data_IF_994878560268
#
_entry.id   IF_994878560268
#
_cell.length_a   1.000
_cell.length_b   1.000
_cell.length_c   1.000
_cell.angle_alpha   90.00
_cell.angle_beta   90.00
_cell.angle_gamma   90.00
#
_symmetry.space_group_name_H-M   'P 1'
#
loop_
_entity.id
_entity.type
_entity.pdbx_description
1 polymer ?
#
# COMPACT_ATOMS: atom_id res chain seq x y z
N UNK A 1 12.01 38.66 -68.48
CA UNK A 1 11.44 37.40 -67.74
C UNK A 1 12.22 36.99 -66.26
N UNK A 2 11.03 37.71 -65.13
CA UNK A 2 12.25 37.49 -63.94
C UNK A 2 10.88 36.18 -62.97
N UNK A 3 11.03 35.94 -62.51
CA UNK A 3 10.59 34.62 -61.74
C UNK A 3 11.27 34.58 -60.26
N UNK A 4 9.79 35.52 -60.01
CA UNK A 4 10.11 35.45 -58.15
C UNK A 4 9.70 34.40 -57.18
N UNK A 5 11.04 33.88 -56.27
CA UNK A 5 10.28 32.81 -55.55
C UNK A 5 9.95 33.59 -54.30
N UNK A 6 8.92 33.03 -54.06
CA UNK A 6 8.39 33.59 -52.59
C UNK A 6 8.57 31.95 -51.68
N UNK A 7 9.86 32.29 -50.74
CA UNK A 7 9.68 31.42 -49.44
C UNK A 7 8.63 31.50 -48.63
N UNK A 8 8.05 31.00 -48.58
CA UNK A 8 6.90 30.46 -47.69
C UNK A 8 7.76 30.48 -46.50
N UNK A 9 8.12 31.16 -45.43
CA UNK A 9 8.25 30.50 -43.96
C UNK A 9 7.42 30.57 -42.86
N UNK A 10 6.75 29.34 -42.74
CA UNK A 10 5.77 29.00 -42.07
C UNK A 10 6.09 28.90 -41.01
N UNK A 11 6.88 29.51 -39.92
CA UNK A 11 6.97 29.86 -38.31
C UNK A 11 5.71 29.14 -37.52
N UNK A 12 6.03 28.42 -37.18
CA UNK A 12 5.48 27.32 -36.20
C UNK A 12 4.99 28.15 -34.92
N UNK A 13 4.31 29.01 -34.44
CA UNK A 13 3.99 29.85 -33.45
C UNK A 13 3.17 28.88 -32.65
N UNK A 14 4.45 28.29 -31.52
CA UNK A 14 3.54 27.14 -30.28
C UNK A 14 3.07 27.81 -29.54
N UNK A 15 1.94 27.60 -29.89
CA UNK A 15 0.51 28.96 -28.64
C UNK A 15 1.31 28.49 -27.05
N UNK A 16 1.39 29.44 -26.44
CA UNK A 16 2.29 29.71 -24.76
C UNK A 16 1.76 29.01 -24.04
N UNK A 17 0.19 28.86 -24.61
CA UNK A 17 -0.52 28.24 -23.57
C UNK A 17 -0.36 26.79 -23.31
N UNK A 18 0.05 26.10 -24.45
CA UNK A 18 -0.04 24.61 -24.49
C UNK A 18 1.31 24.29 -24.19
N UNK A 19 2.25 25.38 -23.80
CA UNK A 19 3.72 25.25 -23.74
C UNK A 19 3.47 25.23 -21.88
N UNK A 20 2.46 25.80 -21.55
CA UNK A 20 2.66 26.38 -19.80
C UNK A 20 1.33 24.81 -19.38
N UNK A 21 0.75 24.26 -20.47
CA UNK A 21 0.44 23.04 -19.55
C UNK A 21 1.42 21.89 -19.46
N UNK A 22 1.83 21.62 -20.62
CA UNK A 22 3.31 20.72 -20.62
C UNK A 22 3.93 20.87 -19.45
N UNK A 23 4.58 22.34 -19.53
CA UNK A 23 5.57 22.78 -18.30
C UNK A 23 4.68 22.15 -16.83
N UNK A 24 3.67 22.98 -16.63
CA UNK A 24 2.87 22.08 -15.40
C UNK A 24 2.88 20.52 -15.40
N UNK A 25 2.27 19.98 -16.52
CA UNK A 25 2.66 18.31 -16.58
C UNK A 25 3.56 17.63 -15.73
N UNK A 26 4.45 18.31 -17.11
CA UNK A 26 5.91 17.61 -16.49
C UNK A 26 6.80 18.44 -15.34
N UNK A 27 6.21 19.43 -14.78
CA UNK A 27 6.58 19.62 -12.89
C UNK A 27 5.44 18.95 -12.02
N UNK A 28 4.60 18.58 -12.45
CA UNK A 28 3.59 17.68 -11.52
C UNK A 28 4.44 16.22 -11.74
N UNK A 29 4.71 15.94 -12.60
CA UNK A 29 5.29 14.62 -13.16
C UNK A 29 6.59 14.28 -11.97
N UNK A 30 7.31 15.56 -12.24
CA UNK A 30 8.80 15.60 -11.91
C UNK A 30 8.27 15.56 -10.06
N UNK A 31 7.44 16.07 -9.32
CA UNK A 31 6.58 15.94 -8.38
C UNK A 31 6.72 14.76 -7.74
N UNK A 32 5.61 14.15 -8.81
CA UNK A 32 4.94 13.25 -8.05
C UNK A 32 6.15 11.77 -8.26
N UNK A 33 7.07 12.16 -9.19
CA UNK A 33 8.75 11.13 -9.05
C UNK A 33 9.40 11.44 -7.74
N UNK A 34 8.99 12.50 -7.38
CA UNK A 34 9.99 12.89 -6.08
C UNK A 34 9.13 12.36 -4.93
N UNK A 35 8.42 12.66 -4.81
CA UNK A 35 7.22 12.31 -4.00
C UNK A 35 7.23 10.75 -3.28
N UNK A 36 6.96 10.24 -4.74
CA UNK A 36 6.97 8.93 -4.41
C UNK A 36 7.75 7.70 -3.82
N UNK A 37 9.06 8.08 -4.34
CA UNK A 37 9.93 7.46 -3.43
C UNK A 37 10.06 7.66 -1.65
N UNK A 38 9.50 8.81 -1.12
CA UNK A 38 9.32 9.09 0.10
C UNK A 38 8.12 8.41 0.65
N UNK A 39 7.25 7.77 0.23
CA UNK A 39 5.73 7.56 -0.05
C UNK A 39 6.03 6.26 -0.49
N UNK A 40 7.06 5.04 0.70
CA UNK A 40 6.37 3.53 0.42
C UNK A 40 5.20 3.00 1.40
N UNK A 41 4.76 2.54 1.01
CA UNK A 41 3.32 1.51 1.24
C UNK A 41 3.88 0.19 2.07
N UNK A 42 2.98 -0.30 2.54
CA UNK A 42 3.71 -1.69 2.61
C UNK A 42 2.52 -2.62 1.11
N UNK A 43 1.18 -2.45 1.79
CA UNK A 43 0.26 -2.72 0.72
C UNK A 43 -0.76 -0.98 0.42
N UNK A 44 -0.80 -1.21 -0.56
CA UNK A 44 -1.52 0.16 -1.24
C UNK A 44 -2.61 0.39 -0.49
N UNK A 45 -3.40 1.91 -0.93
CA UNK A 45 -4.42 2.13 -0.17
C UNK A 45 -6.10 1.01 -0.71
N UNK A 46 -5.83 0.39 -1.98
CA UNK A 46 -6.89 -0.08 -2.01
C UNK A 46 -6.50 -1.61 -1.80
N UNK A 47 -5.77 -2.04 -1.46
CA UNK A 47 -5.29 -3.57 -0.77
C UNK A 47 -6.04 -3.54 0.47
N UNK A 48 -5.54 -2.48 1.29
CA UNK A 48 -6.00 -2.29 2.68
C UNK A 48 -7.42 -2.42 2.58
N UNK A 49 -8.34 -1.39 1.73
CA UNK A 49 -9.42 -1.33 1.49
C UNK A 49 -10.52 -2.66 1.07
N UNK A 50 -10.08 -3.57 0.46
CA UNK A 50 -9.76 -4.60 -0.59
C UNK A 50 -10.42 -5.84 1.16
N UNK A 51 -9.26 -6.13 1.89
CA UNK A 51 -9.06 -6.67 3.20
C UNK A 51 -10.00 -6.26 4.01
N UNK A 52 -10.22 -5.17 4.43
CA UNK A 52 -10.92 -4.71 5.12
C UNK A 52 -12.56 -4.83 4.95
N UNK A 53 -12.93 -4.17 3.51
CA UNK A 53 -14.43 -4.98 3.11
C UNK A 53 -14.39 -6.53 2.89
N UNK A 54 -13.21 -7.87 2.78
CA UNK A 54 -13.62 -8.62 3.27
C UNK A 54 -13.94 -9.36 4.75
N UNK A 55 -13.02 -8.58 5.93
CA UNK A 55 -13.17 -8.99 7.08
C UNK A 55 -15.08 -8.03 7.55
N UNK A 56 -15.00 -7.60 6.91
CA UNK A 56 -16.95 -7.04 6.92
C UNK A 56 -17.62 -8.47 6.44
N UNK A 57 -17.29 -8.57 4.99
CA UNK A 57 -18.21 -9.74 4.56
C UNK A 57 -18.08 -10.87 5.45
N UNK A 58 -16.80 -11.22 6.31
CA UNK A 58 -16.46 -12.62 7.00
C UNK A 58 -17.03 -12.03 8.36
N UNK A 59 -17.84 -11.04 8.82
CA UNK A 59 -17.88 -10.85 10.75
C UNK A 59 -17.95 -11.49 11.42
N UNK A 60 -19.00 -13.03 10.75
CA UNK A 60 -19.22 -13.98 12.26
C UNK A 60 -17.89 -14.89 12.51
N UNK A 61 -17.17 -14.68 12.00
CA UNK A 61 -15.27 -14.77 12.15
C UNK A 61 -15.05 -14.32 13.33
N UNK A 62 -15.39 -12.87 13.97
CA UNK A 62 -14.78 -12.06 14.81
C UNK A 62 -15.82 -12.06 16.40
N UNK A 63 -15.11 -12.04 17.48
CA UNK A 63 -16.35 -12.25 18.71
C UNK A 63 -17.14 -11.11 18.72
N UNK A 64 -18.49 -11.35 19.16
CA UNK A 64 -19.64 -10.57 18.92
C UNK A 64 -19.41 -9.51 19.23
N UNK A 65 -18.31 -8.79 20.60
CA UNK A 65 -18.36 -7.39 20.36
C UNK A 65 -17.86 -6.71 19.29
N UNK A 66 -16.60 -7.24 18.66
CA UNK A 66 -15.69 -6.50 17.41
C UNK A 66 -16.89 -6.71 16.52
N UNK A 67 -17.17 -7.45 16.14
CA UNK A 67 -18.70 -7.67 14.81
C UNK A 67 -19.94 -6.74 14.95
N UNK A 68 -20.48 -6.34 16.15
CA UNK A 68 -21.13 -5.21 16.43
C UNK A 68 -20.88 -4.11 16.20
N UNK A 69 -19.70 -3.58 16.70
CA UNK A 69 -18.92 -2.51 16.37
C UNK A 69 -19.14 -2.52 15.21
N UNK A 70 -18.39 -3.41 14.44
CA UNK A 70 -17.70 -3.21 12.25
C UNK A 70 -18.83 -3.54 11.75
N UNK A 71 -20.09 -3.56 12.12
CA UNK A 71 -21.47 -3.55 11.63
C UNK A 71 -22.02 -2.18 11.99
N UNK A 72 -21.72 -1.43 12.80
CA UNK A 72 -22.32 -0.32 13.16
C UNK A 72 -21.34 0.99 12.45
N UNK A 73 -20.23 0.26 12.18
CA UNK A 73 -19.32 1.89 12.44
C UNK A 73 -18.30 1.13 10.79
N UNK A 74 -18.47 0.50 9.61
CA UNK A 74 -17.91 0.11 8.91
C UNK A 74 -17.04 0.61 8.03
N UNK A 75 -17.43 1.86 7.85
CA UNK A 75 -16.49 3.01 7.61
C UNK A 75 -15.57 3.79 8.19
N UNK A 76 -15.78 3.83 9.34
CA UNK A 76 -14.76 4.59 10.41
C UNK A 76 -13.74 3.36 10.68
N UNK A 77 -14.36 1.40 10.46
CA UNK A 77 -12.85 1.12 10.22
C UNK A 77 -12.23 1.01 9.10
N UNK A 78 -13.06 0.65 7.77
CA UNK A 78 -12.11 0.94 6.65
C UNK A 78 -10.91 2.10 6.35
N UNK A 79 -11.46 3.39 7.30
CA UNK A 79 -10.72 4.27 6.84
C UNK A 79 -9.76 4.19 8.06
N UNK A 80 -10.14 3.49 8.92
CA UNK A 80 -8.57 2.97 10.33
C UNK A 80 -7.68 2.18 9.24
N UNK A 81 -8.36 1.25 8.23
CA UNK A 81 -7.55 0.06 7.86
C UNK A 81 -6.51 0.95 6.45
N UNK A 82 -6.67 2.45 7.24
CA UNK A 82 -6.00 2.70 5.40
C UNK A 82 -4.86 4.16 6.26
N UNK A 83 -5.32 4.30 7.39
CA UNK A 83 -4.72 5.54 8.22
C UNK A 83 -3.10 5.61 8.60
N UNK A 84 -2.96 4.67 8.66
CA UNK A 84 -0.91 4.49 9.03
C UNK A 84 -0.42 5.32 7.87
N UNK A 85 -0.85 4.80 6.50
CA UNK A 85 -0.28 5.72 5.34
C UNK A 85 -0.43 7.26 5.12
N UNK A 86 -1.81 7.70 5.78
CA UNK A 86 -1.47 9.12 6.17
C UNK A 86 -0.36 10.04 6.73
N UNK A 87 0.89 9.57 7.30
CA UNK A 87 2.27 10.04 7.68
C UNK A 87 3.13 9.57 6.08
N UNK A 88 3.58 11.18 5.89
CA UNK A 88 4.14 11.16 4.86
C UNK A 88 5.91 11.26 5.15
N UNK A 89 7.15 10.11 4.37
CA UNK A 89 8.40 10.70 4.94
C UNK A 89 8.25 10.01 6.84
N UNK A 90 8.27 9.16 6.71
CA UNK A 90 7.68 7.72 7.93
C UNK A 90 9.61 8.15 8.42
N UNK A 91 10.46 8.01 8.07
CA UNK A 91 11.89 7.64 8.60
C UNK A 91 12.15 9.02 9.52
N UNK A 92 11.32 10.14 9.47
CA UNK A 92 11.54 11.12 10.21
C UNK A 92 10.87 11.59 11.01
N UNK A 93 9.89 10.28 11.72
CA UNK A 93 9.45 10.33 12.86
C UNK A 93 10.42 10.01 13.97
N UNK A 94 9.95 10.77 15.30
CA UNK A 94 10.93 10.51 16.69
C UNK A 94 10.87 9.02 16.78
N UNK A 95 12.34 8.81 17.14
CA UNK A 95 12.13 7.17 17.65
C UNK A 95 11.25 6.76 18.63
N UNK A 96 10.82 5.70 18.27
CA UNK A 96 9.45 4.85 18.96
C UNK A 96 7.96 5.47 18.44
N UNK A 97 8.03 6.48 17.90
CA UNK A 97 7.15 6.76 16.89
C UNK A 97 6.55 6.87 15.72
N UNK A 98 6.72 5.84 15.31
CA UNK A 98 6.88 5.46 13.66
C UNK A 98 4.99 4.90 13.53
N UNK A 99 4.74 5.85 12.64
CA UNK A 99 2.91 5.59 12.46
C UNK A 99 2.89 3.81 12.13
N UNK A 100 3.68 3.01 11.54
CA UNK A 100 3.64 1.61 11.33
C UNK A 100 4.29 1.00 12.85
N UNK A 101 4.19 1.64 13.92
CA UNK A 101 4.52 0.62 15.17
C UNK A 101 3.19 0.35 16.03
N UNK A 102 3.25 -0.81 16.35
CA UNK A 102 2.25 -1.63 17.06
C UNK A 102 1.92 -0.61 18.45
N UNK A 103 2.98 -0.32 19.23
CA UNK A 103 2.48 0.82 20.23
C UNK A 103 1.93 2.07 19.92
N UNK A 104 2.03 2.82 18.47
CA UNK A 104 1.32 3.58 18.21
C UNK A 104 -0.28 3.34 17.92
N UNK A 105 -0.29 2.18 16.97
CA UNK A 105 -1.41 1.50 16.82
C UNK A 105 -2.73 1.71 18.02
N UNK A 106 -1.74 0.67 19.50
CA UNK A 106 -2.63 0.49 20.52
C UNK A 106 -3.05 1.69 21.21
N UNK A 107 -1.99 3.03 20.82
CA UNK A 107 -2.26 4.33 21.56
C UNK A 107 -3.49 5.11 20.51
N UNK A 108 -3.60 4.71 19.64
CA UNK A 108 -4.55 5.41 18.91
C UNK A 108 -5.87 4.91 19.34
N UNK A 109 -6.07 3.03 19.53
CA UNK A 109 -7.35 2.31 19.74
C UNK A 109 -7.22 2.72 21.53
N UNK A 110 -6.27 2.99 22.00
CA UNK A 110 -6.61 2.93 23.65
C UNK A 110 -6.89 4.29 23.72
N UNK A 111 -6.66 5.79 23.15
CA UNK A 111 -7.11 7.00 23.35
C UNK A 111 -8.74 7.14 22.43
N UNK A 112 -9.06 6.10 21.96
CA UNK A 112 -10.74 5.85 21.49
C UNK A 112 -12.17 6.05 22.53
N UNK A 113 -12.42 7.14 22.47
CA UNK A 113 -13.64 7.27 23.44
C UNK A 113 -14.65 7.63 23.28
N UNK A 114 -15.23 6.72 22.25
CA UNK A 114 -16.28 6.39 21.44
C UNK A 114 -16.14 5.05 20.61
N UNK A 115 -17.53 5.21 20.61
CA UNK A 115 -17.29 3.16 19.31
C UNK A 115 -16.93 3.54 18.11
N UNK A 116 -16.98 4.98 17.26
CA UNK A 116 -16.56 5.21 16.28
C UNK A 116 -15.46 4.79 16.09
N UNK A 117 -14.65 6.01 17.30
CA UNK A 117 -13.43 5.57 17.05
C UNK A 117 -12.11 4.58 17.59
N UNK A 118 -13.27 3.49 18.07
CA UNK A 118 -12.52 2.18 18.54
C UNK A 118 -12.77 1.42 17.16
N UNK A 119 -13.81 1.55 16.64
CA UNK A 119 -14.36 0.77 15.08
C UNK A 119 -12.70 1.34 14.20
N UNK A 120 -12.39 3.03 14.48
CA UNK A 120 -11.05 3.34 13.76
C UNK A 120 -9.87 2.92 14.13
N UNK A 121 -9.69 2.71 15.36
CA UNK A 121 -8.90 1.64 15.87
C UNK A 121 -8.35 0.67 15.45
N UNK A 122 -9.45 -0.09 15.40
CA UNK A 122 -9.16 -1.23 15.13
C UNK A 122 -9.09 -1.69 13.81
N UNK A 123 -9.36 -0.78 12.49
CA UNK A 123 -8.42 -0.56 11.50
C UNK A 123 -7.91 -0.35 11.16
N UNK A 124 -6.99 0.85 12.45
CA UNK A 124 -5.47 0.66 12.24
C UNK A 124 -4.97 -0.12 12.70
N UNK A 125 -5.09 -0.99 13.60
CA UNK A 125 -4.60 -2.20 14.05
C UNK A 125 -4.57 -3.19 12.91
N UNK A 126 -5.83 -3.09 12.49
CA UNK A 126 -5.55 -4.62 11.39
C UNK A 126 -4.99 -3.96 9.93
N UNK A 127 -4.47 -2.28 10.00
CA UNK A 127 -3.41 -2.13 8.32
C UNK A 127 -1.90 -2.89 8.92
N UNK A 128 -1.98 -2.52 10.24
CA UNK A 128 -0.55 -2.88 10.24
C UNK A 128 -0.23 -4.70 10.47
N UNK A 129 -1.61 -5.37 10.90
CA UNK A 129 -1.25 -6.91 10.70
C UNK A 129 -1.22 -7.29 9.56
N UNK A 130 -2.16 -6.93 8.04
CA UNK A 130 -1.85 -6.70 7.02
C UNK A 130 -0.65 -6.29 6.83
N UNK A 131 0.64 -5.22 6.99
CA UNK A 131 1.65 -4.69 5.99
C UNK A 131 2.39 -5.76 6.65
N UNK A 132 2.46 -6.30 8.32
CA UNK A 132 3.40 -7.37 8.99
C UNK A 132 3.36 -8.80 7.48
N UNK A 133 2.69 -8.75 7.13
CA UNK A 133 2.92 -9.96 5.71
C UNK A 133 3.61 -8.96 4.90
N UNK A 134 3.17 -8.28 4.25
CA UNK A 134 3.66 -7.29 3.00
C UNK A 134 5.59 -6.83 3.51
N UNK A 135 5.88 -6.10 4.73
CA UNK A 135 6.80 -5.75 4.43
C UNK A 135 8.30 -7.18 5.17
N UNK A 136 7.39 -8.15 5.74
CA UNK A 136 8.62 -8.83 6.05
C UNK A 136 8.72 -10.20 5.47
N UNK A 137 7.83 -10.29 4.28
CA UNK A 137 7.77 -11.64 3.16
C UNK A 137 7.80 -11.00 1.57
N UNK A 138 6.75 -10.03 1.48
CA UNK A 138 6.57 -10.04 -0.09
C UNK A 138 7.30 -8.81 -0.76
N UNK A 139 7.57 -7.75 -0.33
CA UNK A 139 8.25 -6.89 -0.39
C UNK A 139 9.81 -7.02 -0.05
N UNK A 140 10.57 -7.61 0.78
CA UNK A 140 11.94 -7.63 0.89
C UNK A 140 12.11 -8.68 -0.06
N UNK A 141 11.59 -9.76 -0.30
CA UNK A 141 11.43 -11.38 -1.33
C UNK A 141 11.83 -10.18 -2.75
N UNK A 142 10.57 -9.58 -3.10
CA UNK A 142 10.25 -8.83 -4.08
C UNK A 142 11.92 -8.52 -4.60
N UNK A 143 12.50 -7.27 -3.67
CA UNK A 143 13.52 -6.54 -3.89
C UNK A 143 14.77 -7.05 -3.71
N UNK A 144 15.08 -8.33 -2.65
CA UNK A 144 15.96 -9.33 -3.14
C UNK A 144 16.25 -9.91 -4.48
N UNK A 145 15.40 -10.38 -5.06
CA UNK A 145 15.26 -10.91 -6.72
C UNK A 145 15.46 -10.04 -7.55
N UNK A 146 14.49 -8.47 -7.29
CA UNK A 146 14.74 -7.32 -8.65
C UNK A 146 15.43 -6.42 -8.52
N UNK A 147 15.54 -6.00 -7.40
CA UNK A 147 15.99 -4.31 -7.24
C UNK A 147 16.89 -3.92 -6.80
N UNK A 148 17.89 -2.85 -6.45
CA UNK A 148 18.63 -2.71 -5.32
C UNK A 148 18.18 -1.63 -4.98
N UNK A 149 17.13 -0.58 -5.46
CA UNK A 149 16.57 0.24 -4.97
C UNK A 149 15.23 0.04 -4.27
N UNK A 150 15.35 0.22 -3.31
CA UNK A 150 14.58 0.31 -2.07
C UNK A 150 13.23 0.99 -2.14
N UNK A 151 13.47 2.24 -2.66
CA UNK A 151 11.67 3.23 -2.67
C UNK A 151 11.09 3.01 -3.67
N UNK A 152 11.72 3.09 -5.04
CA UNK A 152 11.15 2.78 -6.12
C UNK A 152 10.53 1.43 -5.83
N UNK A 153 11.72 0.51 -6.20
CA UNK A 153 10.74 -0.91 -6.24
C UNK A 153 9.75 -1.08 -5.17
N UNK A 154 9.99 -0.87 -3.95
CA UNK A 154 9.12 -0.99 -2.92
C UNK A 154 7.55 -0.61 -3.59
N UNK A 155 6.96 0.90 -4.23
CA UNK A 155 6.23 1.39 -4.76
C UNK A 155 5.49 0.48 -5.99
N UNK A 156 6.82 0.29 -6.99
CA UNK A 156 6.35 -0.66 -7.61
C UNK A 156 5.57 -2.27 -7.46
N UNK A 157 6.24 -3.18 -6.31
CA UNK A 157 5.35 -4.03 -6.07
C UNK A 157 4.19 -4.03 -5.58
N UNK A 158 4.14 -2.89 -4.60
CA UNK A 158 2.93 -2.95 -4.19
C UNK A 158 1.57 -2.40 -5.39
N UNK A 159 1.53 -1.50 -6.37
CA UNK A 159 0.75 -1.80 -7.00
C UNK A 159 1.00 -2.22 -8.03
N UNK A 160 1.73 -3.46 -8.08
CA UNK A 160 1.74 -4.74 -8.93
C UNK A 160 0.98 -5.36 -8.81
N UNK A 161 1.24 -5.52 -7.23
CA UNK A 161 0.21 -6.57 -6.15
C UNK A 161 -1.08 -5.93 -6.36
N UNK A 162 -1.82 -4.73 -6.30
CA UNK A 162 -2.96 -3.87 -6.57
C UNK A 162 -3.70 -4.20 -7.78
N UNK A 163 -2.86 -4.31 -8.99
CA UNK A 163 -3.10 -4.67 -10.00
C UNK A 163 -3.90 -5.90 -10.49
N UNK A 164 -3.51 -6.70 -9.17
CA UNK A 164 -4.12 -8.47 -9.62
C UNK A 164 -5.89 -8.28 -8.40
N UNK A 165 -6.03 -7.71 -7.95
CA UNK A 165 -6.93 -7.62 -6.86
C UNK A 165 -8.37 -6.34 -8.16
N UNK A 166 -8.04 -6.44 -8.78
CA UNK A 166 -8.80 -5.21 -9.85
C UNK A 166 -8.41 -4.25 -9.54
N UNK A 167 -9.13 -3.03 -10.84
CA UNK A 167 -9.62 -1.80 -10.66
C UNK A 167 -10.18 -0.91 -9.59
N UNK A 168 -11.28 -1.40 -9.09
CA UNK A 168 -12.00 -1.29 -7.74
C UNK A 168 -11.68 -0.58 -7.18
N UNK A 169 -10.51 -1.30 -6.69
CA UNK A 169 -10.08 -0.99 -5.03
C UNK A 169 -9.25 0.17 -5.19
N UNK A 170 -8.50 0.58 -5.85
CA UNK A 170 -8.33 2.31 -5.99
C UNK A 170 -9.20 3.16 -6.26
N UNK A 171 -10.61 2.97 -6.59
CA UNK A 171 -12.03 3.25 -6.57
C UNK A 171 -12.57 3.52 -5.18
N UNK A 172 -12.49 2.36 -4.80
CA UNK A 172 -13.32 2.42 -3.43
C UNK A 172 -12.65 2.83 -2.13
N UNK A 173 -11.04 2.96 -2.37
CA UNK A 173 -10.34 3.99 -1.28
C UNK A 173 -10.87 5.66 -1.99
N UNK A 174 -10.76 6.04 -2.90
CA UNK A 174 -11.06 7.13 -3.46
C UNK A 174 -12.52 7.83 -2.31
N UNK A 175 -13.21 6.71 -2.84
CA UNK A 175 -14.39 6.52 -2.53
C UNK A 175 -14.32 7.34 -0.48
N UNK A 176 -13.96 6.07 -0.10
CA UNK A 176 -13.75 6.17 1.71
C UNK A 176 -13.02 7.45 1.95
N UNK A 177 -12.22 7.94 1.29
CA UNK A 177 -11.36 9.82 1.61
C UNK A 177 -12.29 10.58 1.37
N UNK A 178 -12.82 10.52 0.75
CA UNK A 178 -13.81 11.54 0.15
C UNK A 178 -15.33 11.87 1.35
N UNK A 179 -15.50 10.71 2.29
CA UNK A 179 -16.52 10.63 3.39
C UNK A 179 -15.72 11.67 4.43
N UNK A 180 -16.98 11.85 5.16
CA UNK A 180 -15.76 12.99 6.66
C UNK A 180 -15.41 12.24 7.58
N UNK A 181 -14.36 12.24 7.91
CA UNK A 181 -13.41 11.78 8.95
C UNK A 181 -12.72 12.47 9.82
N UNK A 182 -13.63 13.45 10.19
CA UNK A 182 -13.04 15.02 11.14
C UNK A 182 -12.80 13.98 12.52
N UNK A 183 -13.49 13.59 13.08
CA UNK A 183 -13.24 13.21 14.10
C UNK A 183 -12.25 11.69 14.37
N UNK A 184 -12.07 11.05 13.43
CA UNK A 184 -10.82 9.79 13.07
C UNK A 184 -9.47 11.35 13.01
N UNK A 185 -9.43 12.09 12.10
CA UNK A 185 -8.23 12.87 11.91
C UNK A 185 -8.04 13.54 13.03
N UNK A 186 -8.84 14.33 14.23
CA UNK A 186 -8.81 15.07 14.81
C UNK A 186 -8.07 13.80 15.94
N UNK A 187 -8.23 12.61 16.12
CA UNK A 187 -7.57 11.79 17.32
C UNK A 187 -5.90 11.58 16.49
N UNK A 188 -5.96 11.14 15.36
CA UNK A 188 -4.46 11.16 14.27
C UNK A 188 -3.58 12.10 14.54
N UNK A 189 -4.19 13.47 14.54
CA UNK A 189 -3.59 14.86 15.06
C UNK A 189 -3.14 14.90 16.25
N UNK A 190 -4.25 14.29 17.81
CA UNK A 190 -3.28 14.29 18.77
C UNK A 190 -2.30 13.18 19.04
N UNK A 191 -2.41 11.64 18.41
CA UNK A 191 -1.27 10.69 18.42
C UNK A 191 0.34 10.55 18.04
N UNK A 192 -0.56 11.06 16.24
CA UNK A 192 1.07 10.51 15.67
C UNK A 192 1.68 11.99 15.77
N UNK A 193 3.05 11.55 15.62
CA UNK A 193 4.36 12.57 15.69
C UNK A 193 4.04 13.15 13.81
N UNK A 194 4.80 14.67 13.82
CA UNK A 194 4.62 15.00 12.55
C UNK A 194 6.47 14.55 11.44
N UNK A 195 6.40 14.68 10.58
CA UNK A 195 7.49 14.15 9.97
C UNK A 195 8.16 15.17 9.62
N UNK A 196 8.48 15.39 7.92
CA UNK A 196 9.15 16.81 7.85
C UNK A 196 8.04 17.60 7.78
N UNK A 197 6.61 17.28 7.29
CA UNK A 197 5.18 18.06 7.29
C UNK A 197 4.30 17.35 9.03
N UNK A 198 3.59 18.52 8.81
CA UNK A 198 2.66 18.59 10.01
C UNK A 198 1.99 17.44 9.35
N UNK A 199 0.69 16.69 10.76
CA UNK A 199 -0.10 15.87 10.24
C UNK A 199 -1.29 16.05 9.30
N UNK A 200 -1.95 17.49 10.01
CA UNK A 200 -2.85 17.80 8.40
C UNK A 200 -1.85 17.87 7.42
N UNK A 201 -1.13 18.55 7.19
CA UNK A 201 0.06 18.36 5.86
C UNK A 201 -0.09 17.28 5.16
N UNK A 202 0.17 16.17 5.76
CA UNK A 202 1.18 14.62 5.60
C UNK A 202 -0.33 14.09 4.80
N UNK A 203 -1.37 13.84 5.64
CA UNK A 203 -3.12 13.76 5.33
C UNK A 203 -3.59 14.38 4.08
N UNK A 204 -3.14 15.62 3.59
CA UNK A 204 -3.89 16.29 2.85
C UNK A 204 -2.73 15.43 1.09
N UNK A 205 -1.82 15.55 0.87
CA UNK A 205 -0.99 14.86 0.55
C UNK A 205 -1.04 13.48 0.19
N UNK A 206 -1.49 12.69 1.34
CA UNK A 206 -2.16 11.27 1.07
C UNK A 206 -3.44 10.91 0.58
N UNK A 207 -4.12 12.15 1.12
CA UNK A 207 -5.65 12.09 0.08
C UNK A 207 -5.26 12.13 -1.59
N UNK A 208 -4.66 13.50 -1.59
CA UNK A 208 -4.11 13.61 -3.06
C UNK A 208 -3.36 12.62 -4.07
N UNK A 209 -2.95 11.77 -3.33
CA UNK A 209 -2.07 10.41 -3.67
C UNK A 209 -3.33 9.30 -4.26
N UNK A 210 -4.50 9.31 -3.33
CA UNK A 210 -5.61 8.23 -3.00
C UNK A 210 -6.08 8.99 -4.35
N UNK A 211 -6.33 10.04 -4.78
CA UNK A 211 -6.95 10.49 -5.82
C UNK A 211 -5.87 10.52 -7.04
N UNK A 212 -5.21 10.59 -7.21
CA UNK A 212 -4.31 10.71 -8.24
C UNK A 212 -4.33 8.71 -8.77
N UNK A 213 -4.09 7.69 -7.82
CA UNK A 213 -4.27 6.40 -8.06
C UNK A 213 -5.33 6.01 -8.57
N UNK A 214 -6.52 6.78 -8.84
CA UNK A 214 -7.81 6.14 -9.41
C UNK A 214 -7.83 7.24 -10.82
N UNK A 215 -6.99 7.71 -11.01
CA UNK A 215 -6.98 8.62 -12.21
C UNK A 215 -6.94 7.69 -13.19
N UNK A 216 -7.52 7.34 -14.51
CA UNK A 216 -7.24 6.75 -15.53
C UNK A 216 -6.18 6.59 -16.34
N UNK A 217 -5.19 7.81 -16.35
CA UNK A 217 -4.17 7.56 -17.06
C UNK A 217 -2.99 7.26 -16.71
N UNK A 218 -3.11 7.34 -14.71
CA UNK A 218 -2.40 6.64 -13.80
C UNK A 218 -2.47 5.17 -13.96
N UNK A 219 -3.69 4.66 -14.31
CA UNK A 219 -4.07 3.51 -14.26
C UNK A 219 -3.70 2.65 -15.26
N UNK A 220 -3.33 3.44 -16.76
CA UNK A 220 -3.02 2.95 -18.11
C UNK A 220 -1.55 2.61 -17.71
N UNK A 221 -0.68 3.87 -17.03
CA UNK A 221 1.02 3.40 -16.84
C UNK A 221 1.33 2.68 -15.96
N UNK A 222 0.41 2.22 -14.67
CA UNK A 222 0.74 0.91 -14.49
C UNK A 222 0.42 -0.17 -15.34
N UNK A 223 -0.84 0.00 -16.13
CA UNK A 223 -0.95 -1.21 -16.80
C UNK A 223 0.46 -1.24 -18.06
N UNK A 224 0.74 -0.41 -18.40
CA UNK A 224 2.19 -0.55 -19.06
C UNK A 224 3.31 -0.78 -18.74
N UNK A 225 3.70 -0.45 -17.50
CA UNK A 225 4.14 -1.11 -16.81
C UNK A 225 4.54 -2.32 -16.52
N UNK A 226 2.91 -3.13 -16.12
CA UNK A 226 3.28 -4.33 -15.88
C UNK A 226 3.23 -5.56 -16.80
N UNK A 227 2.81 -4.91 -18.46
CA UNK A 227 2.62 -5.48 -19.73
C UNK A 227 4.49 -5.74 -19.74
N UNK A 228 5.23 -4.21 -19.56
CA UNK A 228 7.00 -4.25 -20.34
C UNK A 228 7.96 -4.83 -19.24
N UNK A 229 7.00 -5.59 -17.75
CA UNK A 229 7.90 -5.74 -16.93
C UNK A 229 8.52 -7.21 -17.45
N UNK A 230 9.73 -7.29 -16.93
CA UNK A 230 10.49 -8.61 -17.12
C UNK A 230 10.48 -9.51 -16.30
N UNK A 231 9.70 -9.03 -14.94
CA UNK A 231 9.73 -9.58 -13.60
C UNK A 231 8.24 -9.57 -13.37
N UNK A 232 7.58 -11.20 -13.48
CA UNK A 232 6.64 -11.99 -13.03
C UNK A 232 5.98 -11.97 -11.89
N UNK A 233 4.81 -11.63 -11.29
CA UNK A 233 4.13 -12.34 -10.06
C UNK A 233 2.67 -13.04 -10.47
N UNK A 234 2.96 -14.30 -10.27
CA UNK A 234 1.90 -15.22 -10.57
C UNK A 234 0.60 -15.08 -9.64
N UNK A 235 -0.34 -15.11 -10.05
CA UNK A 235 -1.40 -15.25 -9.51
C UNK A 235 -1.36 -15.76 -7.86
N UNK A 236 -1.18 -16.92 -8.50
CA UNK A 236 -1.09 -17.97 -6.94
C UNK A 236 -0.22 -17.45 -5.91
N UNK A 237 0.63 -17.01 -6.19
CA UNK A 237 2.03 -16.20 -5.38
C UNK A 237 0.59 -14.51 -4.74
N UNK A 238 0.11 -13.84 -4.89
CA UNK A 238 -1.09 -13.08 -4.88
C UNK A 238 -1.80 -13.58 -4.04
N UNK A 239 -3.01 -14.54 -4.09
CA UNK A 239 -3.54 -15.46 -3.37
C UNK A 239 -3.10 -16.00 -1.88
N UNK A 240 -1.90 -16.38 -1.89
CA UNK A 240 -1.49 -16.68 -0.78
C UNK A 240 -0.86 -15.61 0.58
N UNK A 241 -0.54 -14.46 -0.37
CA UNK A 241 -0.25 -13.48 0.35
C UNK A 241 -1.66 -12.79 1.07
N UNK A 242 -2.39 -12.26 -0.18
CA UNK A 242 -3.78 -12.25 0.47
C UNK A 242 -4.53 -13.00 1.65
N UNK A 243 -4.58 -14.63 1.44
CA UNK A 243 -4.93 -14.92 2.40
C UNK A 243 -4.21 -15.10 3.66
N UNK A 244 -2.77 -15.21 3.58
CA UNK A 244 -1.98 -14.43 4.94
C UNK A 244 -2.15 -13.39 5.44
N UNK A 245 -2.32 -11.90 4.54
CA UNK A 245 -2.74 -10.70 5.52
C UNK A 245 -4.03 -10.93 6.08
N UNK A 246 -5.06 -11.63 5.32
CA UNK A 246 -6.63 -11.67 5.60
C UNK A 246 -6.65 -12.37 6.74
N UNK A 247 -5.59 -13.31 7.41
CA UNK A 247 -5.70 -14.45 8.38
C UNK A 247 -5.03 -13.81 9.74
N UNK A 248 -4.28 -12.62 9.38
CA UNK A 248 -3.03 -12.29 10.33
C UNK A 248 -4.09 -10.91 10.62
N UNK A 249 -5.29 -10.48 9.88
CA UNK A 249 -6.31 -9.31 10.94
C UNK A 249 -7.21 -9.93 11.36
N UNK A 250 -7.70 -11.58 10.62
CA UNK A 250 -8.79 -11.85 11.83
C UNK A 250 -7.69 -12.11 13.01
N UNK A 251 -6.80 -12.93 12.47
CA UNK A 251 -6.33 -13.31 14.45
C UNK A 251 -5.89 -12.12 14.81
N UNK A 252 -5.40 -11.03 14.52
CA UNK A 252 -5.48 -9.78 15.39
C UNK A 252 -6.95 -9.32 16.09
N UNK A 253 -8.02 -9.21 15.06
CA UNK A 253 -9.40 -8.43 15.44
C UNK A 253 -9.39 -9.61 17.12
N UNK A 254 -9.05 -11.03 17.05
CA UNK A 254 -9.70 -11.60 17.76
C UNK A 254 -9.09 -11.75 19.05
N UNK A 255 -7.15 -11.77 19.27
CA UNK A 255 -6.11 -11.81 19.89
C UNK A 255 -5.68 -10.52 20.44
N UNK A 256 -6.06 -9.53 19.54
CA UNK A 256 -5.03 -8.51 20.25
C UNK A 256 -3.43 -8.88 20.11
N UNK A 257 -2.89 -8.42 21.19
CA UNK A 257 -1.49 -8.59 21.55
C UNK A 257 -1.22 -10.03 21.48
N UNK A 258 -2.15 -10.59 21.89
CA UNK A 258 -2.11 -12.13 21.81
C UNK A 258 -1.46 -12.73 20.62
N UNK A 259 -1.64 -11.89 19.14
CA UNK A 259 -1.79 -12.68 17.86
C UNK A 259 -0.58 -12.98 17.35
N UNK A 260 -0.72 -13.78 16.07
CA UNK A 260 0.80 -14.05 15.65
C UNK A 260 0.93 -12.98 14.86
N UNK A 261 0.51 -12.02 13.99
CA UNK A 261 1.24 -10.67 13.41
C UNK A 261 1.68 -10.00 14.65
N UNK A 262 1.85 -9.88 15.68
CA UNK A 262 2.32 -8.63 16.57
C UNK A 262 3.56 -9.24 17.18
N UNK A 263 3.90 -10.26 16.78
CA UNK A 263 5.68 -10.79 16.82
C UNK A 263 6.10 -10.25 15.95
N UNK A 264 6.09 -9.56 14.47
CA UNK A 264 6.20 -9.23 13.58
C UNK A 264 6.12 -7.52 13.53
N UNK A 265 7.52 -7.24 13.30
CA UNK A 265 7.58 -5.31 12.95
C UNK A 265 6.68 -5.23 11.72
N UNK A 266 5.56 -4.18 11.83
CA UNK A 266 4.87 -3.83 10.74
C UNK A 266 5.16 -2.50 9.60
N UNK A 267 6.94 -2.49 9.93
CA UNK A 267 7.58 -1.31 9.28
C UNK A 267 8.71 -2.47 8.49
N UNK A 268 8.65 -3.35 8.82
CA UNK A 268 9.99 -3.98 8.09
C UNK A 268 11.18 -4.11 7.85
N UNK A 269 11.13 -2.91 9.00
CA UNK A 269 13.10 -2.04 8.31
C UNK A 269 13.85 -3.27 8.53
N UNK A 270 14.16 -3.88 9.59
CA UNK A 270 15.23 -5.24 9.42
C UNK A 270 15.42 -5.91 8.21
N UNK A 271 13.69 -6.38 7.63
CA UNK A 271 13.59 -7.33 6.47
C UNK A 271 13.75 -7.21 5.55
N UNK A 272 13.69 -4.99 5.11
CA UNK A 272 14.04 -4.16 4.07
C UNK A 272 15.40 -4.09 3.94
N UNK A 273 16.12 -4.24 5.14
CA UNK A 273 17.84 -3.74 5.18
C UNK A 273 18.39 -5.43 4.55
N UNK A 274 17.90 -6.47 5.40
CA UNK A 274 18.02 -7.97 4.93
C UNK A 274 18.06 -7.64 3.39
N UNK A 275 16.94 -7.36 2.39
CA UNK A 275 16.50 -7.97 1.29
C UNK A 275 17.93 -7.12 0.73
N UNK A 276 18.29 -5.52 0.93
CA UNK A 276 20.12 -5.54 0.09
C UNK A 276 21.21 -6.04 0.53
N UNK A 277 20.84 -6.95 1.69
CA UNK A 277 22.27 -7.40 1.86
C UNK A 277 22.52 -8.77 1.18
N UNK A 278 21.05 -9.76 1.20
CA UNK A 278 21.20 -10.94 0.76
C UNK A 278 21.64 -10.82 -0.97
N UNK A 279 20.57 -9.62 -1.62
CA UNK A 279 20.86 -9.19 -2.98
C UNK A 279 22.28 -9.12 -3.14
N UNK A 280 23.02 -7.82 -2.47
CA UNK A 280 24.57 -7.40 -2.76
C UNK A 280 25.32 -8.95 -2.67
N UNK A 281 24.98 -9.55 -1.42
CA UNK A 281 26.15 -10.36 -0.96
C UNK A 281 26.00 -11.39 -2.53
N UNK A 282 24.68 -11.93 -3.36
CA UNK A 282 24.51 -12.65 -4.34
C UNK A 282 25.44 -12.15 -5.59
N UNK A 283 24.94 -10.94 -5.97
CA UNK A 283 25.32 -10.27 -6.88
C UNK A 283 26.98 -10.32 -7.19
N UNK A 284 27.48 -9.96 -5.93
CA UNK A 284 29.13 -10.35 -5.86
C UNK A 284 29.76 -11.29 -6.07
N UNK A 285 28.87 -12.67 -5.62
CA UNK A 285 29.48 -14.40 -5.88
C UNK A 285 29.16 -14.69 -7.13
N UNK A 286 28.39 -13.46 -8.39
CA UNK A 286 28.32 -13.72 -10.06
C UNK A 286 27.28 -15.18 -10.06
N UNK A 287 26.75 -15.37 -8.95
CA UNK A 287 25.35 -16.37 -8.64
C UNK A 287 24.02 -15.76 -8.88
N UNK A 288 23.73 -15.21 -9.91
CA UNK A 288 21.83 -15.09 -10.07
C UNK A 288 21.28 -15.82 -9.83
N UNK A 289 21.32 -17.13 -10.27
CA UNK A 289 20.45 -18.52 -10.13
C UNK A 289 19.95 -18.19 -8.81
N UNK A 290 21.03 -18.25 -7.58
CA UNK A 290 20.66 -18.41 -6.31
C UNK A 290 19.53 -17.20 -5.62
N UNK A 291 19.36 -16.06 -6.33
CA UNK A 291 18.49 -15.12 -5.73
C UNK A 291 17.25 -15.34 -5.17
N UNK A 292 17.20 -16.14 -6.16
CA UNK A 292 15.16 -16.60 -5.87
C UNK A 292 15.52 -17.98 -4.50
N UNK A 293 16.56 -18.49 -4.61
CA UNK A 293 16.69 -19.44 -3.35
C UNK A 293 16.82 -18.92 -1.99
N UNK A 294 17.68 -17.80 -2.16
CA UNK A 294 17.95 -17.05 -0.63
C UNK A 294 17.15 -15.99 -0.33
N UNK A 295 16.14 -15.71 -1.26
CA UNK A 295 15.43 -14.59 -1.06
C UNK A 295 14.06 -15.75 -0.19
N UNK A 296 13.59 -17.12 -0.70
CA UNK A 296 12.72 -17.22 -0.36
C UNK A 296 13.06 -18.24 0.91
N UNK A 297 14.37 -18.29 1.28
CA UNK A 297 15.12 -19.12 2.49
C UNK A 297 15.11 -17.90 3.73
N UNK A 298 15.10 -16.53 3.31
CA UNK A 298 15.13 -15.35 4.41
C UNK A 298 13.36 -14.98 4.30
N UNK A 299 12.80 -14.79 3.33
CA UNK A 299 11.20 -14.37 3.22
C UNK A 299 10.46 -14.57 2.80
N UNK A 300 10.70 -16.20 2.36
CA UNK A 300 9.42 -17.29 2.57
C UNK A 300 8.55 -16.87 3.81
N UNK A 301 6.86 -16.99 3.56
CA UNK A 301 5.93 -16.96 4.61
C UNK A 301 6.32 -18.42 5.49
N UNK A 302 6.39 -18.22 6.38
CA UNK A 302 6.25 -19.81 7.82
C UNK A 302 5.09 -20.38 7.46
N UNK A 303 4.88 -21.24 7.71
CA UNK A 303 3.94 -22.38 7.92
C UNK A 303 3.03 -21.40 9.46
N UNK A 304 1.77 -21.86 9.01
CA UNK A 304 0.78 -21.35 10.35
C UNK A 304 -0.45 -22.23 10.47
N UNK A 305 -0.91 -21.99 11.47
CA UNK A 305 -2.22 -23.30 11.71
C UNK A 305 -3.65 -22.14 11.59
N UNK A 306 -3.06 -20.69 11.51
CA UNK A 306 -4.12 -19.96 10.95
C UNK A 306 -4.90 -20.12 9.55
N UNK A 307 -6.17 -20.34 9.05
CA UNK A 307 -6.68 -20.82 8.27
C UNK A 307 -8.10 -19.81 7.53
N UNK A 308 -8.28 -18.51 8.74
CA UNK A 308 -9.25 -18.43 8.12
C UNK A 308 -9.66 -18.10 6.87
N UNK A 309 -8.77 -17.56 6.24
CA UNK A 309 -8.92 -17.36 4.68
C UNK A 309 -9.72 -18.92 4.01
N UNK A 310 -8.90 -19.88 4.52
CA UNK A 310 -9.44 -21.06 3.82
C UNK A 310 -10.83 -21.51 4.37
N UNK A 311 -11.56 -20.94 5.51
CA UNK A 311 -13.18 -21.44 5.50
C UNK A 311 -14.15 -20.24 4.72
N UNK A 312 -13.78 -19.78 4.59
CA UNK A 312 -13.80 -18.62 3.37
C UNK A 312 -15.44 -19.64 2.45
N UNK A 313 -16.59 -19.40 2.01
CA UNK A 313 -17.55 -19.71 1.56
C UNK A 313 -17.45 -19.56 0.13
N UNK A 314 -16.22 -18.26 -0.25
CA UNK A 314 -15.84 -18.01 -1.17
C UNK A 314 -14.57 -17.68 -0.94
N UNK A 315 -13.32 -18.09 -2.48
CA UNK A 315 -11.85 -17.09 -1.98
C UNK A 315 -12.02 -16.02 -1.99
N UNK A 316 -11.11 -15.08 -1.17
CA UNK A 316 -10.56 -13.91 -1.19
C UNK A 316 -10.14 -13.10 -2.62
N UNK A 317 -9.31 -14.47 -3.27
CA UNK A 317 -9.10 -13.96 -4.41
C UNK A 317 -9.07 -14.84 -5.58
N UNK A 318 -9.67 -14.29 -6.47
CA UNK A 318 -9.89 -15.45 -8.40
C UNK A 318 -9.06 -15.05 -8.80
N UNK A 319 -8.32 -15.30 -9.83
CA UNK A 319 -7.74 -14.87 -10.61
C UNK A 319 -8.38 -14.21 -12.24
N UNK A 320 -8.27 -13.25 -12.58
CA UNK A 320 -9.46 -12.86 -13.85
C UNK A 320 -9.15 -13.74 -14.95
N UNK A 321 -9.90 -14.15 -15.36
CA UNK A 321 -9.89 -15.34 -16.85
C UNK A 321 -9.95 -14.13 -17.73
N UNK A 322 -9.28 -13.83 -17.59
CA UNK A 322 -8.62 -12.98 -19.01
C UNK A 322 -7.21 -12.67 -19.31
N UNK A 323 -6.71 -13.83 -19.39
CA UNK A 323 -5.42 -13.66 -19.31
C UNK A 323 -5.30 -15.34 -20.53
N UNK A 324 -5.59 -15.78 -21.06
CA UNK A 324 -6.12 -17.31 -21.80
C UNK A 324 -6.60 -17.23 -22.86
N UNK A 325 -6.14 -16.16 -23.72
CA UNK A 325 -6.73 -16.32 -25.29
C UNK A 325 -5.32 -15.57 -26.17
#
# INVERSE_FOLDING_TARGET
LGCSFAGNRGALRLDGRRFGWLARGALFAIVALVIAPAVAHAWTPGTHVFLGEAVIRSISLLPPAVAALLSEFPYDFLYGSIAADTSIAKKYAPVGRHCHSWNVGFEIFDAAKDDRLRAFGLGYLSHLAADAVAHNYFVPRQLAVTSSTSSLGHSYWESRFETHLGTECARRARELILIDHSRADGLLDRVLSPTIFSTPTNRRIFRGMVIVADNESWQRIFQLMKENSRWDLPDRDVGRYVARSYDYVIDLLRRMDSAEPYRLDPSGDEALRMAKRVRRKILREGNELRLHEEADRHFGMPATDLAFAADLARPLYEPSRAASS
#
